data_IF_161553579630
#
_entry.id   IF_161553579630
#
_cell.length_a   1.000
_cell.length_b   1.000
_cell.length_c   1.000
_cell.angle_alpha   90.00
_cell.angle_beta   90.00
_cell.angle_gamma   90.00
#
_symmetry.space_group_name_H-M   'P 1'
#
loop_
_entity.id
_entity.type
_entity.pdbx_description
1 polymer ?
#
# COMPACT_ATOMS: atom_id res chain seq x y z
N UNK A 1 -12.20 84.05 -28.92
CA UNK A 1 -13.19 83.46 -27.54
C UNK A 1 -12.87 82.03 -28.28
N UNK A 2 -12.90 81.82 -27.02
CA UNK A 2 -12.57 79.79 -26.95
C UNK A 2 -13.80 79.05 -26.86
N UNK A 3 -14.13 78.31 -27.55
CA UNK A 3 -15.24 76.96 -27.17
C UNK A 3 -15.10 75.72 -27.30
N UNK A 4 -15.10 75.15 -26.44
CA UNK A 4 -14.13 73.74 -25.95
C UNK A 4 -15.10 72.37 -26.41
N UNK A 5 -14.48 71.44 -27.04
CA UNK A 5 -15.26 70.61 -27.77
C UNK A 5 -15.53 69.46 -26.49
N UNK A 6 -16.55 68.96 -26.16
CA UNK A 6 -17.28 67.39 -25.10
C UNK A 6 -16.99 66.58 -26.31
N UNK A 7 -16.55 65.68 -25.83
CA UNK A 7 -16.74 64.32 -26.60
C UNK A 7 -17.24 63.00 -25.42
N UNK A 8 -18.24 62.69 -25.13
CA UNK A 8 -18.20 61.62 -24.05
C UNK A 8 -19.76 60.60 -24.35
N UNK A 9 -19.04 59.47 -24.44
CA UNK A 9 -20.23 58.37 -24.64
C UNK A 9 -20.66 57.51 -25.36
N UNK A 10 -19.17 56.80 -25.51
CA UNK A 10 -18.72 55.22 -26.01
C UNK A 10 -17.50 54.58 -24.88
N UNK A 11 -17.81 54.20 -23.43
CA UNK A 11 -17.29 53.34 -23.11
C UNK A 11 -17.41 52.50 -22.11
N UNK A 12 -18.59 52.56 -21.61
CA UNK A 12 -19.56 51.37 -20.48
C UNK A 12 -19.89 50.18 -21.40
N UNK A 13 -19.93 50.07 -22.31
CA UNK A 13 -20.74 48.39 -23.01
C UNK A 13 -19.44 47.30 -22.69
N UNK A 14 -18.36 47.74 -22.91
CA UNK A 14 -17.12 47.19 -23.72
C UNK A 14 -16.85 46.43 -21.83
N UNK A 15 -16.94 46.85 -20.56
CA UNK A 15 -16.55 46.32 -19.43
C UNK A 15 -17.24 45.32 -19.13
N UNK A 16 -18.57 45.35 -19.56
CA UNK A 16 -19.67 44.69 -18.67
C UNK A 16 -19.35 43.23 -19.68
N UNK A 17 -18.87 42.94 -20.88
CA UNK A 17 -18.85 41.68 -20.98
C UNK A 17 -17.12 41.32 -21.08
N UNK A 18 -16.27 41.73 -20.77
CA UNK A 18 -15.11 41.52 -20.37
C UNK A 18 -14.84 40.52 -19.03
N UNK A 19 -16.22 40.68 -18.36
CA UNK A 19 -15.91 40.53 -16.41
C UNK A 19 -16.81 39.25 -16.74
N UNK A 20 -18.03 38.59 -18.11
CA UNK A 20 -18.83 37.35 -17.82
C UNK A 20 -17.94 36.52 -18.63
N UNK A 21 -17.21 37.08 -19.72
CA UNK A 21 -15.85 36.00 -20.08
C UNK A 21 -14.84 35.80 -19.00
N UNK A 22 -14.27 36.45 -18.17
CA UNK A 22 -13.65 36.14 -17.22
C UNK A 22 -13.95 35.21 -16.30
N UNK A 23 -15.63 35.24 -15.93
CA UNK A 23 -15.80 34.64 -14.77
C UNK A 23 -16.38 32.71 -15.65
N UNK A 24 -16.24 33.32 -17.11
CA UNK A 24 -16.55 31.86 -17.39
C UNK A 24 -15.66 30.81 -17.55
N UNK A 25 -14.53 31.55 -18.15
CA UNK A 25 -13.06 31.30 -17.93
C UNK A 25 -13.03 30.31 -16.95
N UNK A 26 -12.53 31.04 -15.93
CA UNK A 26 -12.31 30.80 -14.25
C UNK A 26 -13.17 29.83 -13.74
N UNK A 27 -14.91 29.49 -14.75
CA UNK A 27 -15.86 28.54 -13.76
C UNK A 27 -15.60 27.24 -15.05
N UNK A 28 -14.76 27.12 -15.93
CA UNK A 28 -14.16 26.29 -17.24
C UNK A 28 -13.11 25.91 -16.94
N UNK A 29 -12.26 26.68 -16.34
CA UNK A 29 -11.15 25.87 -15.54
C UNK A 29 -11.21 25.17 -14.54
N UNK A 30 -11.75 24.90 -13.87
CA UNK A 30 -12.48 24.24 -12.03
C UNK A 30 -13.06 23.34 -12.54
N UNK A 31 -13.87 23.28 -13.76
CA UNK A 31 -14.31 22.08 -13.90
C UNK A 31 -13.27 20.84 -14.91
N UNK A 32 -12.27 21.19 -15.66
CA UNK A 32 -11.49 20.62 -16.61
C UNK A 32 -10.33 19.97 -15.46
N UNK A 33 -9.60 21.42 -14.36
CA UNK A 33 -8.88 20.17 -13.50
C UNK A 33 -9.22 19.36 -12.53
N UNK A 34 -10.46 19.25 -12.35
CA UNK A 34 -11.13 18.03 -11.16
C UNK A 34 -10.63 16.49 -12.30
N UNK A 35 -10.87 16.57 -13.67
CA UNK A 35 -10.56 15.45 -14.74
C UNK A 35 -9.36 14.75 -14.83
N UNK A 36 -8.22 15.71 -14.59
CA UNK A 36 -7.33 15.70 -14.62
C UNK A 36 -5.97 15.08 -13.53
N UNK A 37 -6.23 14.79 -12.57
CA UNK A 37 -5.71 14.54 -11.46
C UNK A 37 -5.72 12.95 -11.09
N UNK A 38 -7.00 12.33 -11.69
CA UNK A 38 -7.12 11.11 -11.04
C UNK A 38 -6.91 9.62 -12.24
N UNK A 39 -6.07 10.66 -13.49
CA UNK A 39 -5.57 9.22 -14.26
C UNK A 39 -4.02 8.62 -13.94
N UNK A 40 -3.92 8.98 -12.62
CA UNK A 40 -2.57 8.15 -12.40
C UNK A 40 -2.12 7.17 -11.45
N UNK A 41 -3.27 6.43 -10.03
CA UNK A 41 -3.59 5.87 -9.71
C UNK A 41 -3.96 4.28 -10.20
N UNK A 42 -3.58 2.90 -10.78
CA UNK A 42 -4.06 2.20 -10.50
C UNK A 42 -4.89 1.59 -9.32
N UNK A 43 -5.81 1.49 -9.49
CA UNK A 43 -7.11 0.93 -8.79
C UNK A 43 -6.65 -0.17 -7.89
N UNK A 44 -5.70 -0.68 -7.06
CA UNK A 44 -5.45 -2.07 -6.38
C UNK A 44 -6.65 -2.48 -5.65
N UNK A 45 -7.37 -3.18 -6.80
CA UNK A 45 -8.76 -3.60 -5.99
C UNK A 45 -8.11 -4.85 -4.98
N UNK A 46 -7.95 -5.23 -4.49
CA UNK A 46 -7.77 -5.76 -3.11
C UNK A 46 -8.50 -7.02 -3.32
N UNK A 47 -8.34 -8.52 -3.77
CA UNK A 47 -8.99 -9.74 -4.27
C UNK A 47 -8.14 -10.27 -2.96
N UNK A 48 -8.20 -9.81 -2.12
CA UNK A 48 -8.18 -11.02 -0.97
C UNK A 48 -9.03 -11.17 0.17
N UNK A 49 -8.91 -12.02 1.19
CA UNK A 49 -10.36 -12.30 1.95
C UNK A 49 -10.73 -11.13 2.46
N UNK A 50 -11.71 -10.64 2.70
CA UNK A 50 -11.99 -9.79 3.66
C UNK A 50 -12.17 -9.98 4.69
N UNK A 51 -11.89 -9.46 5.93
CA UNK A 51 -12.83 -9.81 7.38
C UNK A 51 -13.95 -10.43 7.36
N UNK A 52 -13.99 -11.63 7.99
CA UNK A 52 -14.70 -12.33 7.89
C UNK A 52 -16.90 -11.65 8.34
N UNK A 53 -17.44 -11.69 7.63
CA UNK A 53 -18.83 -10.77 7.54
C UNK A 53 -19.50 -11.14 8.89
N UNK A 54 -19.02 -12.68 9.71
CA UNK A 54 -20.41 -12.78 10.64
C UNK A 54 -19.87 -12.05 11.68
N UNK A 55 -18.97 -11.05 12.11
CA UNK A 55 -18.59 -10.84 13.32
C UNK A 55 -18.55 -8.82 13.23
N UNK A 56 -19.56 -8.50 13.70
CA UNK A 56 -20.16 -7.03 14.05
C UNK A 56 -18.27 -7.09 15.28
N UNK A 57 -18.07 -7.65 15.21
CA UNK A 57 -16.80 -7.05 16.67
C UNK A 57 -15.34 -6.78 15.34
N UNK A 58 -15.24 -5.78 15.73
CA UNK A 58 -13.75 -4.86 15.65
C UNK A 58 -12.65 -6.56 15.06
N UNK A 59 -12.31 -6.71 13.53
CA UNK A 59 -11.45 -7.07 13.32
C UNK A 59 -10.39 -6.91 13.38
N UNK A 60 -9.52 -7.66 14.23
CA UNK A 60 -8.41 -7.57 14.44
C UNK A 60 -7.17 -7.77 13.57
N UNK A 61 -6.53 -6.77 12.51
CA UNK A 61 -5.67 -6.27 11.47
C UNK A 61 -4.25 -7.15 11.82
N UNK A 62 -4.22 -7.63 12.88
CA UNK A 62 -2.62 -7.93 13.10
C UNK A 62 -2.24 -9.49 13.00
N UNK A 63 -3.76 -10.07 13.08
CA UNK A 63 -3.66 -11.30 12.39
C UNK A 63 -4.13 -11.85 11.12
N UNK A 64 -3.10 -11.77 9.98
CA UNK A 64 -3.75 -12.77 8.89
C UNK A 64 -3.92 -14.13 9.13
N UNK A 65 -5.02 -14.51 8.77
CA UNK A 65 -5.30 -16.15 8.70
C UNK A 65 -5.16 -15.91 6.95
N UNK A 66 -3.98 -17.46 6.31
CA UNK A 66 -4.45 -17.87 5.28
C UNK A 66 -5.31 -18.84 5.19
N UNK A 67 -6.11 -18.80 3.93
CA UNK A 67 -7.02 -19.77 3.50
C UNK A 67 -6.58 -21.06 3.39
N UNK A 68 -7.01 -22.23 3.15
CA UNK A 68 -6.60 -23.24 3.25
C UNK A 68 -6.08 -23.61 1.60
N UNK A 69 -7.05 -22.92 0.52
CA UNK A 69 -6.11 -22.61 -0.83
C UNK A 69 -5.22 -22.08 -1.17
N UNK A 70 -5.32 -20.81 -0.46
CA UNK A 70 -3.62 -20.09 -0.12
C UNK A 70 -2.63 -20.98 0.20
N UNK A 71 -2.84 -21.97 1.28
CA UNK A 71 -1.62 -22.62 1.90
C UNK A 71 -0.89 -23.83 1.61
N UNK A 72 -2.62 -24.23 0.34
CA UNK A 72 -2.34 -25.41 -0.41
C UNK A 72 -1.51 -24.95 -1.88
N UNK A 73 -1.67 -23.58 -2.13
CA UNK A 73 -0.91 -22.83 -3.43
C UNK A 73 0.21 -22.61 -3.10
N UNK A 74 0.47 -21.67 -1.78
CA UNK A 74 1.99 -21.77 -1.94
C UNK A 74 2.64 -22.43 -1.09
N UNK A 75 2.09 -23.61 -0.60
CA UNK A 75 2.69 -24.79 -0.28
C UNK A 75 3.51 -25.77 -1.75
N UNK A 76 2.24 -25.87 -2.55
CA UNK A 76 2.55 -26.24 -4.41
C UNK A 76 3.76 -25.87 -4.39
N UNK A 77 4.40 -24.33 -4.64
CA UNK A 77 5.01 -23.07 -5.26
C UNK A 77 6.26 -23.49 -4.51
N UNK A 78 5.97 -23.54 -3.21
CA UNK A 78 7.26 -23.93 -2.09
C UNK A 78 8.07 -25.19 -2.78
N UNK A 79 7.15 -26.72 -2.63
CA UNK A 79 7.35 -27.74 -2.99
C UNK A 79 7.93 -27.65 -4.72
N UNK A 80 7.31 -27.07 -5.48
CA UNK A 80 8.08 -26.76 -6.77
C UNK A 80 9.32 -26.47 -6.90
N UNK A 81 9.61 -25.13 -6.09
CA UNK A 81 10.78 -24.27 -6.39
C UNK A 81 12.07 -25.32 -5.22
N UNK A 82 11.55 -26.31 -4.30
CA UNK A 82 12.20 -27.13 -3.90
C UNK A 82 12.55 -28.28 -5.19
N UNK A 83 12.02 -28.90 -5.34
CA UNK A 83 11.43 -29.68 -6.47
C UNK A 83 12.84 -28.94 -7.53
N UNK A 84 12.92 -28.29 -8.33
CA UNK A 84 13.81 -27.74 -9.03
C UNK A 84 15.42 -27.62 -8.51
N UNK A 85 15.55 -27.46 -7.35
CA UNK A 85 16.90 -26.90 -6.79
C UNK A 85 17.26 -28.28 -6.42
N UNK A 86 16.19 -29.37 -6.24
CA UNK A 86 16.79 -30.40 -5.98
C UNK A 86 17.32 -31.14 -7.38
N UNK A 87 16.56 -31.23 -8.02
CA UNK A 87 16.47 -31.48 -9.74
C UNK A 87 18.35 -31.14 -10.38
N UNK A 88 18.10 -29.66 -10.60
CA UNK A 88 19.32 -28.77 -10.96
C UNK A 88 20.74 -28.96 -10.10
N UNK A 89 20.51 -29.15 -8.61
CA UNK A 89 21.63 -29.46 -8.28
C UNK A 89 22.19 -30.45 -7.95
N UNK A 90 21.47 -31.34 -7.78
CA UNK A 90 21.44 -32.80 -6.81
C UNK A 90 21.35 -33.94 -8.34
N UNK A 91 20.35 -33.92 -9.02
CA UNK A 91 19.73 -34.84 -9.74
C UNK A 91 19.51 -36.30 -9.06
N UNK A 92 19.16 -35.84 -7.59
CA UNK A 92 18.59 -36.88 -6.99
C UNK A 92 16.96 -36.66 -6.26
N UNK A 93 16.56 -37.96 -5.64
CA UNK A 93 15.10 -37.53 -5.05
C UNK A 93 15.37 -37.90 -3.55
N UNK A 94 16.90 -38.24 -3.05
CA UNK A 94 17.01 -38.01 -1.49
C UNK A 94 17.03 -36.74 -1.25
N UNK A 95 17.96 -35.52 -2.17
CA UNK A 95 17.98 -34.13 -1.59
C UNK A 95 16.53 -33.31 -1.77
N UNK A 96 15.67 -33.90 -2.45
CA UNK A 96 14.88 -33.53 -2.46
C UNK A 96 14.00 -33.86 -0.64
N UNK A 97 13.57 -34.99 -0.80
CA UNK A 97 13.00 -35.23 0.98
C UNK A 97 14.19 -34.07 1.70
N UNK A 98 15.32 -33.72 1.90
CA UNK A 98 15.76 -33.35 2.71
C UNK A 98 15.69 -31.67 2.59
N UNK A 99 15.19 -31.08 1.27
CA UNK A 99 14.79 -29.66 1.26
C UNK A 99 13.15 -29.25 1.30
N UNK A 100 12.11 -30.69 1.91
CA UNK A 100 10.87 -30.41 1.57
C UNK A 100 10.51 -30.02 3.07
N UNK A 101 11.36 -30.12 3.90
CA UNK A 101 10.45 -29.04 4.96
C UNK A 101 11.04 -27.50 5.20
N UNK A 102 12.25 -27.00 4.24
CA UNK A 102 12.21 -25.74 4.04
C UNK A 102 11.19 -25.38 2.92
N UNK A 103 10.59 -26.44 2.20
CA UNK A 103 9.57 -25.68 0.82
C UNK A 103 7.91 -25.92 1.87
N UNK A 104 8.04 -26.55 2.85
CA UNK A 104 6.77 -26.40 3.68
C UNK A 104 6.54 -24.99 4.51
N UNK A 105 7.89 -24.43 4.96
CA UNK A 105 7.75 -23.45 5.95
C UNK A 105 7.80 -21.94 5.04
N UNK A 106 7.96 -22.32 3.43
CA UNK A 106 7.65 -21.36 2.57
C UNK A 106 6.22 -20.46 3.06
N UNK A 107 5.17 -21.11 3.02
CA UNK A 107 3.71 -20.31 3.27
C UNK A 107 3.99 -19.42 4.51
N UNK A 108 4.59 -19.82 5.47
CA UNK A 108 4.77 -19.34 6.92
C UNK A 108 5.47 -17.83 6.72
N UNK A 109 6.48 -18.29 5.88
CA UNK A 109 7.13 -17.40 5.35
C UNK A 109 6.36 -15.86 4.56
N UNK A 110 5.79 -16.33 3.57
CA UNK A 110 4.70 -15.12 2.53
C UNK A 110 3.58 -14.61 3.64
N UNK A 111 2.88 -15.44 4.59
CA UNK A 111 1.90 -14.93 5.48
C UNK A 111 3.06 -13.37 6.34
N UNK A 112 3.83 -13.68 6.51
CA UNK A 112 4.65 -12.46 6.92
C UNK A 112 4.44 -11.18 6.02
N UNK A 113 5.11 -11.32 4.84
CA UNK A 113 4.69 -10.50 3.67
C UNK A 113 3.58 -9.77 3.73
N UNK A 114 2.53 -11.06 2.83
CA UNK A 114 1.14 -10.85 2.97
C UNK A 114 0.49 -9.90 4.06
N UNK A 115 0.55 -10.01 5.82
CA UNK A 115 0.42 -8.97 6.69
C UNK A 115 0.88 -7.58 6.36
N UNK A 116 2.20 -7.94 6.36
CA UNK A 116 3.08 -6.22 5.80
C UNK A 116 2.03 -5.54 5.07
N UNK A 117 1.99 -6.27 3.98
CA UNK A 117 1.19 -5.29 2.67
C UNK A 117 0.23 -4.96 3.00
N UNK A 118 -0.51 -6.05 4.01
CA UNK A 118 -2.40 -5.43 4.42
C UNK A 118 -2.27 -4.20 5.25
N UNK A 119 -1.50 -3.90 6.15
CA UNK A 119 -0.83 -3.06 6.88
C UNK A 119 -0.77 -1.87 6.26
N UNK A 120 0.26 -1.92 5.11
CA UNK A 120 0.95 -0.82 4.29
C UNK A 120 -0.42 -0.29 3.85
N UNK A 121 -1.23 -1.65 3.42
CA UNK A 121 -2.67 -0.69 2.48
C UNK A 121 -3.44 -0.40 3.84
N UNK A 122 -3.52 -0.63 4.38
CA UNK A 122 -4.74 0.07 5.50
C UNK A 122 -3.71 1.39 6.10
N UNK A 123 -2.49 1.77 6.07
CA UNK A 123 -1.63 3.15 6.16
C UNK A 123 -2.00 4.13 4.96
N UNK A 124 -1.58 4.06 3.96
CA UNK A 124 -2.50 4.09 2.32
C UNK A 124 -3.83 5.00 2.85
N UNK A 125 -4.49 3.87 3.01
CA UNK A 125 -6.49 4.06 3.47
C UNK A 125 -6.55 5.48 4.25
N UNK A 126 -5.65 5.04 5.49
CA UNK A 126 -5.99 6.03 6.34
C UNK A 126 -5.39 7.38 6.25
N UNK A 127 -4.36 7.21 5.62
CA UNK A 127 -4.30 8.96 5.11
C UNK A 127 -4.95 9.56 4.48
N UNK A 128 -5.45 8.88 3.30
CA UNK A 128 -6.44 9.51 2.74
C UNK A 128 -7.90 9.78 3.41
N UNK A 129 -8.13 9.18 4.43
CA UNK A 129 -9.18 9.19 4.79
C UNK A 129 -9.18 10.59 6.25
N UNK A 130 -7.41 10.66 6.34
CA UNK A 130 -7.46 11.74 7.31
C UNK A 130 -7.28 13.27 6.57
N UNK A 131 -7.34 12.59 4.94
CA UNK A 131 -6.59 14.06 4.27
C UNK A 131 -8.33 14.68 4.24
N UNK A 132 -9.41 13.81 4.14
CA UNK A 132 -10.80 13.95 3.41
C UNK A 132 -11.42 14.46 4.92
N UNK A 133 -11.26 13.93 6.02
CA UNK A 133 -11.77 14.64 7.29
C UNK A 133 -11.08 15.82 7.55
N UNK A 134 -9.77 16.10 7.44
CA UNK A 134 -9.14 17.33 7.92
C UNK A 134 -10.10 18.32 6.47
N UNK A 135 -10.06 18.40 5.43
CA UNK A 135 -10.78 18.83 4.26
C UNK A 135 -12.34 19.71 4.36
N UNK A 136 -12.97 18.56 5.15
CA UNK A 136 -14.15 18.98 6.00
C UNK A 136 -14.22 19.88 7.18
N UNK A 137 -13.02 19.04 7.85
CA UNK A 137 -13.34 20.04 9.59
C UNK A 137 -12.77 21.41 9.26
N UNK A 138 -11.73 21.61 8.26
CA UNK A 138 -11.51 23.02 7.90
C UNK A 138 -12.61 23.72 6.95
N UNK A 139 -13.27 22.92 6.48
CA UNK A 139 -14.88 23.77 5.62
C UNK A 139 -15.26 24.50 6.53
N UNK A 140 -15.29 24.03 8.27
CA UNK A 140 -16.42 24.40 9.22
C UNK A 140 -17.58 23.68 9.77
N UNK A 141 -16.99 21.85 9.17
CA UNK A 141 -18.21 21.21 9.41
C UNK A 141 -17.79 20.80 10.88
N UNK A 142 -19.25 20.31 11.76
CA UNK A 142 -18.98 19.51 13.05
C UNK A 142 -18.04 18.50 12.87
N UNK A 143 -17.64 17.69 13.88
CA UNK A 143 -16.73 16.11 13.69
C UNK A 143 -17.39 15.37 13.50
N UNK A 144 -18.98 14.97 14.20
CA UNK A 144 -19.68 14.38 13.59
C UNK A 144 -19.91 14.31 12.11
N UNK A 145 -20.38 15.43 11.31
CA UNK A 145 -20.59 15.85 9.98
C UNK A 145 -19.62 15.34 9.28
N UNK A 146 -18.60 15.70 9.78
CA UNK A 146 -17.31 15.72 8.88
C UNK A 146 -17.02 13.97 8.93
N UNK A 147 -17.19 13.50 10.05
CA UNK A 147 -16.95 12.27 9.70
C UNK A 147 -18.36 11.26 8.92
N UNK A 148 -18.85 11.62 9.09
CA UNK A 148 -20.36 10.84 8.01
C UNK A 148 -20.17 11.57 6.40
N UNK A 149 -19.54 12.81 6.19
CA UNK A 149 -19.34 13.14 4.83
C UNK A 149 -18.16 11.86 4.06
N UNK A 150 -16.71 12.10 5.64
CA UNK A 150 -15.72 11.32 5.04
C UNK A 150 -16.14 9.57 4.76
N UNK A 151 -16.80 9.05 5.41
CA UNK A 151 -17.67 7.65 5.21
C UNK A 151 -18.20 7.73 3.82
N UNK A 152 -18.86 8.86 3.18
CA UNK A 152 -19.48 9.16 1.90
C UNK A 152 -18.54 9.30 0.82
N UNK A 153 -17.46 9.82 1.03
CA UNK A 153 -16.07 10.14 0.12
C UNK A 153 -15.57 8.67 -0.26
N UNK A 154 -15.33 8.10 1.07
CA UNK A 154 -14.42 6.64 1.55
C UNK A 154 -15.29 5.68 0.59
N UNK A 155 -16.36 5.58 1.07
CA UNK A 155 -17.20 4.41 -0.15
C UNK A 155 -17.18 4.59 -1.42
N UNK A 156 -17.09 6.20 -1.72
CA UNK A 156 -17.10 5.93 -3.58
C UNK A 156 -15.67 5.79 -4.05
N UNK A 157 -14.32 5.99 -2.92
CA UNK A 157 -13.15 5.27 -3.11
C UNK A 157 -12.71 4.02 -3.10
N UNK A 158 -13.10 3.38 -2.37
CA UNK A 158 -12.76 2.21 -1.54
C UNK A 158 -14.12 0.83 -1.70
N UNK A 159 -15.05 1.70 -1.98
CA UNK A 159 -16.43 0.97 -1.82
C UNK A 159 -16.61 0.13 -0.25
N UNK A 160 -17.88 0.09 0.53
CA UNK A 160 -18.64 -0.35 1.31
C UNK A 160 -18.13 -1.00 2.50
N UNK A 161 -17.62 -2.20 1.48
CA UNK A 161 -16.58 -3.07 2.24
C UNK A 161 -14.94 -2.99 2.12
N UNK A 162 -14.72 -1.53 1.88
CA UNK A 162 -13.06 -1.38 1.80
C UNK A 162 -12.73 -1.07 3.62
N UNK A 163 -11.20 -1.53 3.90
CA UNK A 163 -10.84 -1.86 5.03
C UNK A 163 -11.29 -0.78 6.14
N UNK A 164 -10.70 0.95 5.56
CA UNK A 164 -11.18 1.94 6.11
C UNK A 164 -12.38 2.42 6.15
N UNK A 165 -12.82 2.38 5.02
CA UNK A 165 -14.13 2.50 5.22
C UNK A 165 -15.33 2.22 6.44
N UNK A 166 -15.16 0.64 6.40
CA UNK A 166 -15.41 0.21 7.55
C UNK A 166 -15.22 0.58 8.82
N UNK A 167 -13.88 1.22 9.03
CA UNK A 167 -13.18 1.16 10.26
C UNK A 167 -13.85 2.96 10.23
N UNK A 168 -14.01 3.86 9.57
CA UNK A 168 -14.70 5.20 9.52
C UNK A 168 -16.09 5.00 9.89
N UNK A 169 -16.70 4.40 8.66
CA UNK A 169 -18.63 3.56 9.46
C UNK A 169 -18.49 3.48 10.83
N UNK A 170 -17.26 2.62 11.63
CA UNK A 170 -17.80 2.42 13.16
C UNK A 170 -17.31 3.55 13.76
N UNK A 171 -16.36 4.27 13.34
CA UNK A 171 -16.04 5.78 14.24
C UNK A 171 -16.93 6.48 14.55
N UNK A 172 -17.82 6.96 13.33
CA UNK A 172 -18.71 7.27 13.21
C UNK A 172 -20.28 7.78 13.92
N UNK A 173 -20.28 5.85 12.95
CA UNK A 173 -21.35 5.42 14.10
C UNK A 173 -21.21 5.61 15.66
N UNK A 174 -20.24 5.41 16.75
CA UNK A 174 -19.50 5.38 18.01
C UNK A 174 -19.66 7.21 18.37
N UNK A 175 -19.47 8.23 17.75
CA UNK A 175 -19.80 9.21 17.94
C UNK A 175 -21.00 9.93 17.43
N UNK A 176 -22.26 9.20 17.05
CA UNK A 176 -23.40 9.55 16.74
C UNK A 176 -24.19 8.77 18.04
N UNK A 177 -23.20 7.77 18.42
CA UNK A 177 -24.26 7.42 20.15
C UNK A 177 -23.46 8.14 21.21
N UNK A 178 -22.43 9.44 20.97
CA UNK A 178 -21.99 10.23 22.17
C UNK A 178 -20.67 9.23 22.87
N UNK A 179 -20.19 8.41 21.66
CA UNK A 179 -18.93 7.82 23.01
C UNK A 179 -18.19 9.00 21.87
N UNK A 180 -17.09 9.33 22.64
CA UNK A 180 -15.51 9.89 22.96
C UNK A 180 -14.64 9.58 21.73
N UNK A 181 -14.66 10.32 20.35
CA UNK A 181 -14.02 9.96 19.29
C UNK A 181 -12.49 9.66 19.35
N UNK A 182 -11.99 10.33 20.22
CA UNK A 182 -10.45 9.85 20.96
C UNK A 182 -10.31 8.55 21.27
N UNK A 183 -10.92 7.82 22.34
CA UNK A 183 -11.17 6.33 22.35
C UNK A 183 -11.15 5.55 21.22
N UNK A 184 -12.36 6.04 20.29
CA UNK A 184 -12.15 5.21 19.16
C UNK A 184 -11.60 5.17 18.31
N UNK A 185 -10.49 6.37 18.19
CA UNK A 185 -9.20 6.42 17.38
C UNK A 185 -8.05 5.70 18.12
N UNK A 186 -7.95 5.91 19.65
CA UNK A 186 -7.51 4.63 20.26
C UNK A 186 -7.50 3.15 20.22
N UNK A 187 -8.96 3.05 20.14
CA UNK A 187 -9.06 1.85 20.25
C UNK A 187 -8.99 1.19 18.39
N UNK A 188 -9.03 1.99 17.38
CA UNK A 188 -8.62 1.66 16.33
C UNK A 188 -7.03 1.52 15.62
N UNK A 189 -6.79 2.89 16.41
CA UNK A 189 -4.58 2.28 16.12
C UNK A 189 -4.36 0.70 16.95
N UNK A 190 -4.86 0.61 18.63
CA UNK A 190 -5.04 -0.46 18.99
C UNK A 190 -4.74 -1.97 18.17
N UNK A 191 -5.61 -2.01 17.22
CA UNK A 191 -6.39 -2.57 16.75
C UNK A 191 -5.62 -2.78 15.25
N UNK A 192 -5.40 -1.44 14.55
CA UNK A 192 -5.39 -1.89 13.00
C UNK A 192 -3.15 -1.91 13.29
N UNK A 193 -2.70 -2.18 14.59
CA UNK A 193 -1.52 -2.12 14.40
C UNK A 193 -0.41 -0.85 13.88
N UNK A 194 -0.98 -0.17 13.19
CA UNK A 194 -0.30 1.42 12.21
C UNK A 194 0.00 2.01 13.48
N UNK A 195 1.54 2.62 13.48
CA UNK A 195 1.88 3.64 14.39
C UNK A 195 0.84 4.81 13.87
N UNK A 196 1.43 5.20 13.08
CA UNK A 196 0.75 6.47 12.07
C UNK A 196 -1.27 6.71 12.81
N UNK A 197 -2.23 5.68 12.96
CA UNK A 197 -3.12 5.75 13.65
C UNK A 197 -2.77 6.13 15.21
N UNK A 198 -1.89 5.47 15.47
CA UNK A 198 -1.84 5.47 16.89
C UNK A 198 -1.31 6.45 17.48
N UNK A 199 -0.20 7.55 16.84
CA UNK A 199 0.30 8.69 16.74
C UNK A 199 -1.12 9.85 16.28
N UNK A 200 -1.87 10.00 15.39
CA UNK A 200 -3.09 10.48 15.26
C UNK A 200 -3.99 10.68 16.57
N UNK A 201 -4.46 9.10 16.81
CA UNK A 201 -5.47 9.33 18.20
C UNK A 201 -4.57 10.27 19.13
N UNK A 202 -3.30 10.09 19.44
CA UNK A 202 -2.87 10.74 20.82
C UNK A 202 -3.12 12.25 20.69
N UNK A 203 -2.54 12.70 19.14
CA UNK A 203 -2.36 14.22 19.24
C UNK A 203 -3.78 14.75 18.76
N UNK A 204 -5.13 14.15 18.07
CA UNK A 204 -6.10 14.39 18.33
C UNK A 204 -6.63 14.56 19.32
N UNK A 205 -6.38 12.97 20.66
CA UNK A 205 -7.13 13.79 21.84
C UNK A 205 -6.60 14.78 22.85
N UNK A 206 -5.01 15.44 22.50
CA UNK A 206 -4.22 16.33 23.20
C UNK A 206 -5.02 17.75 22.70
N UNK A 207 -5.47 18.24 20.84
CA UNK A 207 -5.49 19.04 20.20
C UNK A 207 -6.90 19.24 20.63
N UNK A 208 -7.87 18.21 21.26
CA UNK A 208 -9.46 18.19 21.40
C UNK A 208 -9.71 19.26 22.92
N UNK A 209 -8.81 18.95 24.02
CA UNK A 209 -8.93 19.57 25.03
C UNK A 209 -8.40 20.91 24.79
N UNK A 210 -7.45 21.41 23.44
CA UNK A 210 -7.28 23.28 23.40
C UNK A 210 -8.28 23.76 22.37
N UNK A 211 -9.68 22.86 21.76
CA UNK A 211 -10.94 23.43 21.38
C UNK A 211 -10.50 24.28 20.24
N UNK A 212 -9.99 25.69 20.50
CA UNK A 212 -9.57 26.44 19.16
C UNK A 212 -8.60 26.25 17.80
N UNK A 213 -7.40 25.34 18.18
CA UNK A 213 -6.41 24.98 17.04
C UNK A 213 -6.53 23.60 16.78
N UNK A 214 -7.42 22.53 17.30
CA UNK A 214 -8.00 21.33 16.84
C UNK A 214 -7.73 20.95 15.21
N UNK A 215 -8.46 21.75 14.50
CA UNK A 215 -8.48 21.96 12.80
C UNK A 215 -6.87 21.87 12.44
N UNK A 216 -6.28 23.18 12.88
CA UNK A 216 -5.25 23.50 12.17
C UNK A 216 -4.37 22.02 12.63
N UNK A 217 -4.14 21.77 13.81
CA UNK A 217 -3.51 20.73 14.21
C UNK A 217 -3.70 19.32 13.82
N UNK A 218 -5.13 18.70 13.19
CA UNK A 218 -5.38 17.83 12.23
C UNK A 218 -4.90 18.35 10.96
N UNK A 219 -4.90 19.23 10.61
CA UNK A 219 -4.65 19.52 9.28
C UNK A 219 -2.71 19.15 9.17
N UNK A 220 -2.03 19.86 10.02
CA UNK A 220 -0.54 19.65 10.18
C UNK A 220 -0.40 18.13 10.23
N UNK A 221 -1.17 17.78 11.11
CA UNK A 221 -0.87 16.28 11.39
C UNK A 221 -0.83 15.26 9.82
N UNK A 222 -2.08 15.40 9.39
CA UNK A 222 -2.54 14.97 8.09
C UNK A 222 -1.63 15.22 7.15
N UNK A 223 -1.18 16.62 7.18
CA UNK A 223 0.17 16.87 6.10
C UNK A 223 1.28 15.93 6.01
N UNK A 224 1.91 15.92 7.33
CA UNK A 224 3.02 15.36 8.14
C UNK A 224 2.52 13.38 7.67
N UNK A 225 1.60 13.00 7.81
CA UNK A 225 1.42 11.61 7.85
C UNK A 225 1.36 11.29 5.78
N UNK A 226 0.74 12.65 5.09
CA UNK A 226 0.82 12.67 3.24
C UNK A 226 1.94 12.42 2.94
N UNK A 227 2.94 13.48 3.38
CA UNK A 227 4.52 13.89 3.10
C UNK A 227 5.43 12.07 3.71
N UNK A 228 5.11 11.82 4.82
CA UNK A 228 5.45 10.43 5.02
C UNK A 228 5.29 9.66 4.46
N UNK A 229 3.95 9.20 4.06
CA UNK A 229 3.39 7.86 3.07
C UNK A 229 3.91 8.65 1.86
N UNK A 230 4.13 9.67 1.27
CA UNK A 230 4.49 9.96 -0.54
C UNK A 230 5.68 9.86 -0.29
N UNK A 231 6.51 9.82 0.64
CA UNK A 231 7.93 9.45 0.41
C UNK A 231 8.27 8.00 0.44
N UNK A 232 7.61 7.16 1.34
CA UNK A 232 7.19 6.12 1.42
C UNK A 232 6.42 5.27 -0.39
N UNK A 233 5.67 5.70 -0.52
CA UNK A 233 5.70 5.44 -2.29
C UNK A 233 6.22 5.64 -3.23
N UNK A 234 7.35 7.07 -3.14
CA UNK A 234 8.65 7.07 -3.87
C UNK A 234 9.83 6.27 -4.04
N UNK A 235 9.70 5.94 -2.49
CA UNK A 235 10.93 4.91 -2.19
C UNK A 235 10.68 3.43 -2.56
N UNK A 236 9.41 2.86 -2.99
CA UNK A 236 8.83 1.61 -2.96
C UNK A 236 9.09 1.90 -4.37
N UNK A 237 8.76 2.74 -5.01
CA UNK A 237 8.10 2.69 -6.58
C UNK A 237 9.73 2.67 -7.44
N UNK A 238 10.94 3.00 -7.03
CA UNK A 238 12.25 3.37 -6.99
C UNK A 238 12.83 1.79 -7.38
N UNK A 239 12.56 1.76 -5.83
CA UNK A 239 12.84 0.09 -5.23
C UNK A 239 12.87 -1.27 -6.36
N UNK A 240 11.09 -1.24 -6.37
CA UNK A 240 10.34 -2.29 -7.33
C UNK A 240 10.99 -2.61 -8.39
N UNK A 241 11.42 -1.38 -8.92
CA UNK A 241 12.40 -1.99 -10.11
C UNK A 241 13.61 -2.60 -9.91
N UNK A 242 14.27 -2.46 -8.93
CA UNK A 242 15.22 -3.20 -8.23
C UNK A 242 15.47 -4.17 -7.51
N UNK A 243 13.96 -4.81 -7.36
CA UNK A 243 13.03 -6.18 -6.99
C UNK A 243 13.10 -6.91 -8.07
N UNK A 244 12.23 -6.51 -9.02
CA UNK A 244 12.46 -7.00 -10.40
C UNK A 244 13.64 -7.48 -11.08
N UNK A 245 14.43 -6.20 -11.22
CA UNK A 245 15.62 -6.81 -11.63
C UNK A 245 16.31 -8.06 -10.89
N UNK A 246 16.29 -7.90 -9.66
CA UNK A 246 16.65 -9.15 -8.51
C UNK A 246 16.08 -9.85 -8.76
N UNK A 247 14.53 -10.57 -9.04
CA UNK A 247 13.92 -11.73 -8.90
C UNK A 247 14.40 -12.27 -10.34
N UNK A 248 14.27 -11.55 -11.19
CA UNK A 248 15.00 -12.18 -12.73
C UNK A 248 16.14 -12.68 -12.79
N UNK A 249 17.73 -12.54 -12.14
CA UNK A 249 19.00 -12.23 -11.34
C UNK A 249 18.83 -13.78 -10.84
N UNK A 250 17.91 -14.10 -9.65
CA UNK A 250 17.34 -15.36 -9.16
C UNK A 250 17.78 -16.19 -9.76
N UNK A 251 16.82 -16.08 -11.16
CA UNK A 251 16.03 -16.96 -11.70
C UNK A 251 17.64 -17.76 -12.51
N UNK A 252 18.24 -16.58 -13.34
CA UNK A 252 19.53 -17.14 -14.18
C UNK A 252 19.97 -18.71 -13.89
N UNK A 253 20.68 -18.42 -12.38
CA UNK A 253 21.53 -20.31 -12.33
C UNK A 253 20.87 -20.99 -12.94
N UNK A 254 19.35 -21.18 -12.52
CA UNK A 254 18.60 -22.25 -12.76
C UNK A 254 18.32 -22.45 -14.09
N UNK A 255 17.87 -20.99 -15.05
CA UNK A 255 18.10 -21.47 -16.47
C UNK A 255 19.04 -21.57 -17.10
N UNK A 256 20.67 -21.45 -16.42
CA UNK A 256 21.63 -21.77 -17.45
C UNK A 256 22.06 -23.41 -17.21
N UNK A 257 21.40 -23.89 -15.99
CA UNK A 257 21.82 -24.79 -15.83
C UNK A 257 21.00 -26.12 -16.63
N UNK A 258 19.33 -25.93 -16.53
CA UNK A 258 19.12 -26.45 -17.44
C UNK A 258 18.96 -26.12 -18.79
N UNK A 259 19.15 -25.15 -19.15
CA UNK A 259 19.64 -24.82 -20.85
C UNK A 259 20.91 -25.85 -20.96
N UNK A 260 21.89 -26.22 -20.90
CA UNK A 260 22.94 -27.16 -20.60
C UNK A 260 22.63 -28.01 -20.76
N UNK A 261 21.56 -28.59 -19.71
CA UNK A 261 21.44 -30.04 -19.88
C UNK A 261 20.38 -30.28 -20.87
N UNK A 262 19.46 -29.37 -21.33
CA UNK A 262 18.95 -29.63 -22.73
C UNK A 262 19.97 -29.86 -23.94
N UNK A 263 21.09 -29.02 -24.09
CA UNK A 263 21.41 -28.42 -25.41
C UNK A 263 23.09 -29.55 -25.51
N UNK A 264 23.44 -29.97 -24.22
CA UNK A 264 24.51 -30.94 -24.01
C UNK A 264 24.17 -32.07 -23.01
N UNK A 265 23.35 -33.11 -23.48
CA UNK A 265 23.15 -33.98 -22.01
C UNK A 265 24.30 -35.29 -21.86
N UNK A 266 24.78 -34.37 -20.32
CA UNK A 266 25.76 -35.40 -19.71
C UNK A 266 27.08 -34.48 -19.35
N UNK A 267 27.21 -33.15 -19.55
CA UNK A 267 27.88 -32.35 -19.36
C UNK A 267 28.17 -32.48 -17.70
N UNK A 268 27.32 -32.33 -16.92
CA UNK A 268 26.88 -32.53 -15.24
C UNK A 268 27.25 -33.27 -14.94
N UNK A 269 27.53 -34.58 -15.65
CA UNK A 269 27.74 -36.06 -14.45
C UNK A 269 28.84 -35.88 -14.17
N UNK A 270 30.00 -35.99 -13.90
CA UNK A 270 31.15 -35.89 -13.19
C UNK A 270 30.51 -34.72 -11.80
N UNK A 271 29.54 -33.79 -12.28
CA UNK A 271 29.65 -33.15 -10.71
C UNK A 271 28.53 -33.74 -10.15
N UNK A 272 27.15 -34.53 -10.63
CA UNK A 272 26.08 -35.62 -10.36
C UNK A 272 26.90 -36.52 -9.25
N UNK A 273 28.01 -37.13 -9.72
CA UNK A 273 28.33 -38.87 -9.33
C UNK A 273 29.19 -38.51 -8.76
N UNK A 274 30.37 -37.87 -8.60
CA UNK A 274 31.26 -38.11 -7.69
C UNK A 274 31.20 -36.78 -6.30
N UNK A 275 31.61 -37.44 -5.17
CA UNK A 275 31.39 -37.26 -3.88
C UNK A 275 32.14 -35.60 -3.71
N UNK A 276 33.06 -34.92 -4.59
CA UNK A 276 33.71 -34.19 -4.69
C UNK A 276 32.73 -33.28 -5.25
N UNK A 277 32.06 -33.47 -6.22
CA UNK A 277 30.89 -33.12 -7.22
C UNK A 277 30.17 -32.55 -6.49
N UNK A 278 29.70 -33.35 -6.14
CA UNK A 278 28.51 -32.99 -4.23
C UNK A 278 29.24 -32.15 -3.79
N UNK A 279 30.04 -32.20 -3.10
CA UNK A 279 30.92 -31.27 -2.18
C UNK A 279 30.14 -29.71 -2.37
N UNK A 280 30.99 -29.64 -3.80
CA UNK A 280 31.25 -28.39 -4.74
C UNK A 280 29.89 -27.98 -4.99
N UNK A 281 28.31 -28.50 -5.52
CA UNK A 281 27.46 -28.14 -5.56
C UNK A 281 26.66 -27.55 -4.31
N UNK A 282 26.95 -28.20 -3.06
CA UNK A 282 26.60 -28.13 -1.99
C UNK A 282 27.18 -26.70 -1.12
N UNK A 283 28.38 -26.41 -1.74
CA UNK A 283 29.10 -25.33 -1.47
C UNK A 283 28.34 -23.99 -2.37
N UNK A 284 28.28 -24.03 -3.77
CA UNK A 284 27.56 -23.56 -4.79
C UNK A 284 26.11 -23.00 -4.23
N UNK A 285 25.16 -24.30 -3.76
CA UNK A 285 24.10 -23.74 -3.33
C UNK A 285 24.10 -22.78 -1.93
N UNK A 286 25.02 -23.03 -0.97
CA UNK A 286 25.20 -22.50 0.30
C UNK A 286 25.10 -20.79 0.02
N UNK A 287 26.83 -20.86 -0.76
CA UNK A 287 26.73 -19.16 -1.39
C UNK A 287 25.54 -18.72 -2.10
N UNK A 288 25.27 -18.89 -2.93
CA UNK A 288 23.63 -18.75 -3.61
C UNK A 288 22.27 -18.50 -2.44
N UNK A 289 22.31 -19.11 -1.66
CA UNK A 289 21.31 -19.12 -0.68
C UNK A 289 21.87 -17.91 0.04
N UNK A 290 22.67 -17.97 0.60
CA UNK A 290 23.62 -16.64 1.20
C UNK A 290 23.35 -14.99 0.05
N UNK A 291 23.74 -15.39 -0.97
CA UNK A 291 23.42 -14.40 -1.41
C UNK A 291 21.82 -14.14 -1.72
N UNK A 292 20.90 -14.62 -1.32
CA UNK A 292 19.55 -14.82 -1.96
C UNK A 292 19.22 -13.94 -0.59
N UNK A 293 19.46 -14.25 0.48
CA UNK A 293 19.29 -13.72 1.78
C UNK A 293 19.60 -12.40 2.21
N UNK A 294 20.92 -12.02 1.92
CA UNK A 294 21.79 -10.99 1.73
C UNK A 294 21.22 -9.85 0.84
N UNK A 295 20.52 -10.66 -0.39
CA UNK A 295 19.93 -9.24 -0.73
C UNK A 295 18.44 -9.42 -0.84
N UNK A 296 17.80 -9.78 -0.46
CA UNK A 296 16.17 -9.58 0.32
C UNK A 296 16.62 -8.83 1.32
N UNK A 297 17.88 -9.00 2.72
CA UNK A 297 17.62 -8.11 3.70
C UNK A 297 18.10 -6.68 3.09
N UNK A 298 18.86 -6.28 2.33
CA UNK A 298 19.34 -5.17 1.56
C UNK A 298 18.03 -4.37 0.89
N UNK A 299 17.38 -5.06 0.13
CA UNK A 299 15.94 -4.56 -0.33
C UNK A 299 14.73 -4.55 0.77
N UNK A 300 14.84 -4.87 1.37
CA UNK A 300 13.78 -4.54 2.57
C UNK A 300 14.71 -3.20 3.70
N UNK A 301 15.70 -3.34 3.67
CA UNK A 301 16.45 -1.99 4.63
C UNK A 301 16.27 -0.79 3.63
N UNK A 302 15.59 -0.52 2.74
CA UNK A 302 15.50 0.18 1.40
C UNK A 302 14.28 1.08 2.23
N UNK A 303 13.35 0.14 2.40
CA UNK A 303 11.58 0.11 2.78
C UNK A 303 11.31 0.23 4.10
#
# INVERSE_FOLDING_TARGET
MTGRRGFSGKGESSRTGKSLEQQDIARGGRRGRRDETVTGQKKGRWIGPGPNPGNRRSADYRRYRLSPREWLLYGAWGLAVCGLTAYTFYRSMTMFFILLPAGLLYPVYKKMDLKRERTRQLGLQFKEAILVLASFLGAGYSLENGLAMSVTELEGLYGKEGMITREFTILSAGVRMNRQPEQLLMEFGSRSGLEDVDNFAQVFAAARRNGGELVEIIHYTAGIIRDKVQVQEEIHTMTASRVFEQKIMNGIPFLIILYIDFTSPGFFRVMYETVMGRCIMTACLAVYAGALVLAKKILEIEV
#
